data_IF_515669339092
#
_entry.id   IF_515669339092
#
_cell.length_a   1.000
_cell.length_b   1.000
_cell.length_c   1.000
_cell.angle_alpha   90.00
_cell.angle_beta   90.00
_cell.angle_gamma   90.00
#
_symmetry.space_group_name_H-M   'P 1'
#
loop_
_entity.id
_entity.type
_entity.pdbx_description
1 polymer ?
#
# COMPACT_ATOMS: atom_id res chain seq x y z
N UNK A 1 14.59 11.17 -48.41
CA UNK A 1 14.81 10.67 -46.69
C UNK A 1 15.21 8.68 -47.23
N UNK A 2 16.21 8.92 -46.88
CA UNK A 2 17.47 7.42 -46.89
C UNK A 2 17.33 6.68 -45.31
N UNK A 3 16.78 5.31 -45.30
CA UNK A 3 16.84 5.00 -44.00
C UNK A 3 17.81 3.74 -44.12
N UNK A 4 18.27 3.89 -42.65
CA UNK A 4 19.55 3.30 -42.19
C UNK A 4 19.94 1.77 -43.03
N UNK A 5 19.17 1.22 -43.25
CA UNK A 5 18.90 -0.47 -43.95
C UNK A 5 19.75 0.05 -45.60
N UNK A 6 19.80 1.14 -46.32
CA UNK A 6 20.57 1.26 -47.20
C UNK A 6 21.50 1.52 -47.11
N UNK A 7 22.18 1.71 -45.95
CA UNK A 7 23.44 1.81 -45.27
C UNK A 7 24.72 0.87 -44.81
N UNK A 8 23.86 -0.54 -44.80
CA UNK A 8 24.34 -1.86 -44.21
C UNK A 8 25.22 -1.59 -42.66
N UNK A 9 24.24 -0.24 -42.03
CA UNK A 9 24.31 -0.52 -40.56
C UNK A 9 23.80 -1.26 -39.84
N UNK A 10 24.13 -2.67 -39.94
CA UNK A 10 23.33 -3.50 -38.92
C UNK A 10 24.18 -3.37 -37.57
N UNK A 11 23.30 -3.23 -36.78
CA UNK A 11 24.15 -3.30 -34.92
C UNK A 11 23.88 -4.26 -34.56
N UNK A 12 24.67 -5.21 -34.47
CA UNK A 12 24.15 -6.56 -33.84
C UNK A 12 23.53 -6.76 -32.66
N UNK A 13 22.02 -7.40 -32.10
CA UNK A 13 21.64 -7.16 -31.55
C UNK A 13 22.64 -8.17 -29.92
N UNK A 14 23.08 -7.03 -28.94
CA UNK A 14 23.91 -7.56 -27.76
C UNK A 14 23.16 -8.32 -26.97
N UNK A 15 22.86 -9.38 -26.82
CA UNK A 15 22.17 -10.11 -25.74
C UNK A 15 23.23 -10.25 -24.68
N UNK A 16 23.07 -9.30 -23.80
CA UNK A 16 23.91 -8.87 -22.11
C UNK A 16 22.96 -10.15 -21.63
N UNK A 17 23.82 -11.20 -21.27
CA UNK A 17 23.03 -12.33 -20.57
C UNK A 17 22.66 -11.36 -18.90
N UNK A 18 21.48 -11.77 -19.04
CA UNK A 18 20.60 -11.61 -18.20
C UNK A 18 21.31 -12.79 -16.86
N UNK A 19 21.61 -12.59 -16.20
CA UNK A 19 21.52 -13.62 -15.17
C UNK A 19 20.70 -14.00 -14.82
N UNK A 20 20.16 -15.36 -14.86
CA UNK A 20 19.05 -15.95 -14.27
C UNK A 20 18.39 -15.23 -13.13
N UNK A 21 17.89 -14.60 -13.10
CA UNK A 21 17.17 -14.08 -11.83
C UNK A 21 16.41 -15.36 -10.97
N UNK A 22 16.85 -15.26 -9.62
CA UNK A 22 16.67 -16.48 -9.34
C UNK A 22 15.00 -16.13 -8.91
N UNK A 23 13.99 -16.73 -9.62
CA UNK A 23 12.30 -16.78 -9.72
C UNK A 23 11.83 -17.50 -7.81
N UNK A 24 13.05 -17.62 -6.98
CA UNK A 24 12.96 -18.26 -5.78
C UNK A 24 12.11 -17.42 -4.97
N UNK A 25 11.94 -16.61 -5.41
CA UNK A 25 11.33 -15.78 -3.57
C UNK A 25 9.87 -15.55 -4.09
N UNK A 26 9.30 -16.41 -3.32
CA UNK A 26 7.70 -16.16 -2.98
C UNK A 26 7.69 -15.06 -1.94
N UNK A 27 6.26 -14.62 -2.02
CA UNK A 27 5.79 -13.87 -0.64
C UNK A 27 5.23 -14.73 -0.28
N UNK A 28 5.41 -14.51 1.49
CA UNK A 28 4.92 -15.35 2.60
C UNK A 28 3.19 -15.06 3.06
N UNK A 29 2.84 -16.32 2.73
CA UNK A 29 1.32 -16.43 3.78
C UNK A 29 1.01 -16.21 4.80
N UNK A 30 2.22 -16.09 5.47
CA UNK A 30 2.33 -16.58 7.35
C UNK A 30 3.49 -15.42 7.42
N UNK A 31 3.01 -14.79 8.49
CA UNK A 31 3.90 -13.85 9.75
C UNK A 31 5.32 -14.45 9.83
N UNK A 32 5.11 -15.99 10.58
CA UNK A 32 6.34 -16.25 11.15
C UNK A 32 7.42 -16.49 9.51
N UNK A 33 6.70 -17.15 8.46
CA UNK A 33 7.87 -17.10 7.27
C UNK A 33 8.24 -16.01 6.76
N UNK A 34 7.64 -14.96 6.98
CA UNK A 34 7.94 -13.36 6.83
C UNK A 34 9.04 -12.55 7.97
N UNK A 35 8.56 -12.99 9.27
CA UNK A 35 9.58 -12.79 10.02
C UNK A 35 11.17 -13.82 9.88
N UNK A 36 11.21 -14.72 9.35
CA UNK A 36 12.88 -15.73 9.60
C UNK A 36 13.21 -14.75 8.33
N UNK A 37 12.88 -14.03 7.61
CA UNK A 37 13.51 -13.67 6.83
C UNK A 37 14.19 -12.20 6.29
N UNK A 38 15.11 -11.96 6.53
CA UNK A 38 15.62 -10.45 7.60
C UNK A 38 15.39 -9.62 5.98
N UNK A 39 14.70 -9.40 5.39
CA UNK A 39 14.21 -8.39 4.53
C UNK A 39 12.67 -8.51 4.31
N UNK A 40 12.17 -9.34 4.80
CA UNK A 40 10.66 -9.14 5.41
C UNK A 40 10.10 -8.54 6.62
N UNK A 41 11.42 -8.93 7.75
CA UNK A 41 11.12 -8.22 8.88
C UNK A 41 11.26 -6.65 9.31
N UNK A 42 12.85 -6.38 8.30
CA UNK A 42 13.12 -4.99 7.85
C UNK A 42 11.55 -4.14 7.35
N UNK A 43 11.04 -4.76 6.52
CA UNK A 43 9.83 -3.83 5.30
C UNK A 43 8.30 -3.75 6.91
N UNK A 44 8.24 -4.89 7.54
CA UNK A 44 7.53 -4.61 8.89
C UNK A 44 7.41 -3.54 9.36
N UNK A 45 8.92 -3.68 10.21
CA UNK A 45 9.32 -2.60 10.72
C UNK A 45 9.31 -1.29 10.71
N UNK A 46 9.51 -0.95 9.25
CA UNK A 46 9.59 0.36 8.56
C UNK A 46 8.06 0.54 8.37
N UNK A 47 7.20 -0.33 8.11
CA UNK A 47 5.92 0.12 8.02
C UNK A 47 5.20 0.68 9.69
N UNK A 48 5.48 0.06 10.57
CA UNK A 48 4.69 -0.29 12.04
C UNK A 48 5.53 1.11 12.20
N UNK A 49 6.37 1.22 12.28
CA UNK A 49 7.72 2.64 12.82
C UNK A 49 7.21 4.11 11.76
N UNK A 50 6.89 3.73 10.54
CA UNK A 50 5.83 4.88 9.77
C UNK A 50 4.54 5.52 10.36
N UNK A 51 3.36 4.11 10.97
CA UNK A 51 2.24 3.99 11.14
C UNK A 51 1.98 5.00 12.96
N UNK A 52 3.33 4.50 13.52
CA UNK A 52 3.01 5.11 15.05
C UNK A 52 3.75 6.72 14.68
N UNK A 53 4.75 7.01 13.96
CA UNK A 53 5.49 8.20 13.62
C UNK A 53 4.23 9.37 12.91
N UNK A 54 3.67 8.28 12.21
CA UNK A 54 2.08 9.45 11.73
C UNK A 54 0.75 9.61 12.61
N UNK A 55 1.12 9.23 14.44
CA UNK A 55 0.57 9.50 15.00
C UNK A 55 -1.25 8.72 14.62
N UNK A 56 -1.08 7.85 14.14
CA UNK A 56 -2.26 6.85 12.89
C UNK A 56 -2.97 6.40 14.39
N UNK A 57 -1.97 5.89 15.30
CA UNK A 57 -2.87 5.02 16.48
C UNK A 57 -2.47 5.45 17.94
N UNK A 58 -3.49 5.00 18.85
CA UNK A 58 -3.45 5.05 20.17
C UNK A 58 -4.00 3.78 21.22
N UNK A 59 -2.88 3.58 21.86
CA UNK A 59 -3.40 2.54 22.53
C UNK A 59 -5.01 2.93 23.53
N UNK A 60 -5.76 2.23 23.44
CA UNK A 60 -7.53 1.90 23.75
C UNK A 60 -7.53 0.67 24.70
N UNK A 61 -7.89 0.92 26.11
CA UNK A 61 -8.41 -0.34 26.99
C UNK A 61 -9.52 -0.82 26.05
N UNK A 62 -9.29 -2.65 25.69
CA UNK A 62 -10.61 -3.15 24.96
C UNK A 62 -11.97 -3.09 25.99
N UNK A 63 -12.84 -2.30 25.66
CA UNK A 63 -14.08 -3.10 26.53
C UNK A 63 -14.95 -3.77 26.01
N UNK A 64 -15.77 -4.42 26.55
CA UNK A 64 -16.48 -5.76 25.95
C UNK A 64 -17.50 -5.12 24.84
N UNK A 65 -17.77 -3.80 24.67
CA UNK A 65 -18.71 -2.97 24.21
C UNK A 65 -18.44 -2.69 22.23
N UNK A 66 -17.21 -2.69 22.28
CA UNK A 66 -16.35 -1.90 21.34
C UNK A 66 -15.99 -2.91 20.00
N UNK A 67 -17.14 -2.72 19.10
CA UNK A 67 -16.14 -3.44 17.79
C UNK A 67 -14.72 -3.47 17.50
N UNK A 68 -14.12 -4.61 17.78
CA UNK A 68 -12.80 -4.81 16.99
C UNK A 68 -12.25 -5.32 15.80
N UNK A 69 -11.95 -4.12 14.89
CA UNK A 69 -11.25 -5.15 13.88
C UNK A 69 -10.01 -6.05 13.33
N UNK A 70 -9.92 -7.48 13.00
CA UNK A 70 -8.94 -8.03 13.15
C UNK A 70 -7.69 -7.29 12.46
N UNK A 71 -6.81 -7.65 12.83
CA UNK A 71 -5.40 -6.94 12.03
C UNK A 71 -4.98 -8.11 10.88
N UNK A 72 -4.14 -7.65 10.08
CA UNK A 72 -3.40 -8.83 8.59
C UNK A 72 -2.15 -8.36 8.31
N UNK A 73 -1.19 -8.60 8.15
CA UNK A 73 -0.12 -7.99 7.41
C UNK A 73 -0.40 -8.44 5.96
N UNK A 74 -0.33 -7.81 5.03
CA UNK A 74 0.09 -8.44 3.27
C UNK A 74 1.51 -7.87 2.65
N UNK A 75 1.89 -9.03 2.07
CA UNK A 75 3.66 -8.78 1.75
C UNK A 75 3.72 -9.09 0.18
N UNK A 76 4.55 -8.11 -0.56
CA UNK A 76 4.25 -7.81 -1.85
C UNK A 76 5.80 -7.78 -2.05
N UNK A 77 6.17 -8.22 -3.52
CA UNK A 77 7.41 -8.58 -4.04
C UNK A 77 7.31 -7.13 -4.89
N UNK A 78 8.24 -6.34 -5.09
CA UNK A 78 8.36 -5.00 -6.70
C UNK A 78 9.73 -5.41 -6.90
N UNK A 79 9.49 -6.09 -8.16
CA UNK A 79 10.25 -6.00 -9.22
C UNK A 79 10.16 -4.48 -9.91
N UNK A 80 11.23 -3.84 -10.31
CA UNK A 80 11.86 -3.80 -11.07
C UNK A 80 13.03 -4.37 -12.12
N UNK A 81 13.26 -3.59 -13.36
CA UNK A 81 14.07 -4.18 -14.41
C UNK A 81 15.41 -4.57 -13.87
N UNK A 82 15.95 -3.99 -12.76
CA UNK A 82 17.08 -4.07 -12.08
C UNK A 82 17.17 -4.44 -10.39
N UNK A 83 15.53 -4.28 -9.94
CA UNK A 83 16.13 -4.06 -8.17
C UNK A 83 14.68 -4.65 -8.10
N UNK A 84 14.78 -5.26 -7.00
CA UNK A 84 13.45 -6.05 -6.41
C UNK A 84 13.50 -5.72 -4.72
N UNK A 85 12.21 -5.19 -4.35
CA UNK A 85 11.96 -4.53 -3.05
C UNK A 85 10.97 -5.50 -2.61
N UNK A 86 11.10 -5.59 -0.81
CA UNK A 86 9.91 -5.61 -0.14
C UNK A 86 9.16 -5.45 0.35
N UNK A 87 7.98 -5.38 0.42
CA UNK A 87 6.71 -4.62 0.73
C UNK A 87 5.80 -5.19 1.67
N UNK A 88 5.69 -4.66 3.21
CA UNK A 88 4.88 -5.09 4.12
C UNK A 88 4.04 -4.22 4.16
N UNK A 89 2.89 -4.59 4.23
CA UNK A 89 1.90 -3.31 4.77
C UNK A 89 0.84 -4.17 5.80
N UNK A 90 0.15 -3.13 6.51
CA UNK A 90 -0.53 -3.63 7.97
C UNK A 90 -1.79 -3.02 7.65
N UNK A 91 -2.78 -4.21 7.44
CA UNK A 91 -3.98 -3.79 7.21
C UNK A 91 -5.22 -3.98 8.31
N UNK A 92 -5.92 -3.30 8.39
CA UNK A 92 -7.40 -4.13 8.94
C UNK A 92 -7.85 -4.98 8.42
N UNK A 93 -8.59 -5.86 9.02
CA UNK A 93 -9.67 -7.33 8.39
C UNK A 93 -10.82 -6.90 8.30
N UNK A 94 -11.34 -5.83 7.07
CA UNK A 94 -12.71 -5.25 7.16
C UNK A 94 -14.17 -6.41 7.32
N UNK A 95 -14.00 -7.81 7.63
CA UNK A 95 -15.11 -8.91 7.71
C UNK A 95 -16.38 -8.55 8.72
N UNK A 96 -15.45 -7.62 9.66
CA UNK A 96 -16.37 -7.47 10.55
C UNK A 96 -17.59 -6.42 11.02
N UNK A 97 -17.36 -4.93 9.76
CA UNK A 97 -17.84 -3.73 10.05
C UNK A 97 -19.18 -4.49 9.35
N UNK A 98 -20.41 -3.06 10.22
CA UNK A 98 -21.61 -3.42 9.68
C UNK A 98 -22.32 -2.08 9.59
N UNK A 99 -23.00 -1.96 8.06
CA UNK A 99 -23.56 -0.70 8.04
C UNK A 99 -24.57 -0.07 8.77
N UNK A 100 -24.14 1.35 9.46
CA UNK A 100 -25.36 1.81 10.26
C UNK A 100 -24.65 1.78 11.84
N UNK A 101 -23.68 0.76 12.21
CA UNK A 101 -22.98 0.77 13.40
C UNK A 101 -21.57 1.25 13.50
N UNK A 102 -20.85 0.93 12.19
CA UNK A 102 -19.53 1.25 12.28
C UNK A 102 -18.83 2.07 10.85
N UNK A 103 -20.05 1.94 9.84
CA UNK A 103 -19.48 3.25 8.87
C UNK A 103 -21.01 3.11 8.44
N UNK A 104 -21.21 4.36 7.74
CA UNK A 104 -22.77 5.17 7.39
C UNK A 104 -22.50 5.17 5.77
N UNK A 105 -21.70 5.42 5.37
CA UNK A 105 -21.27 5.54 3.74
C UNK A 105 -19.92 4.39 3.08
N UNK A 106 -20.26 3.66 2.27
CA UNK A 106 -18.96 3.07 1.63
C UNK A 106 -18.48 3.73 0.23
N UNK A 107 -18.87 5.11 0.16
CA UNK A 107 -18.26 5.54 -0.45
C UNK A 107 -16.99 5.53 -0.92
N UNK A 108 -15.68 5.29 -1.55
CA UNK A 108 -14.81 5.98 -2.08
C UNK A 108 -15.05 6.79 -3.04
N UNK A 109 -14.58 7.98 -2.86
CA UNK A 109 -14.47 8.60 -4.00
C UNK A 109 -13.85 8.94 -5.21
N UNK A 110 -14.23 7.41 -6.13
CA UNK A 110 -13.43 7.10 -7.12
C UNK A 110 -14.05 7.99 -8.41
N UNK A 111 -12.95 8.47 -8.81
CA UNK A 111 -13.38 9.75 -10.33
C UNK A 111 -13.68 8.72 -11.08
N UNK A 112 -15.02 8.60 -12.65
CA UNK A 112 -15.37 8.21 -12.90
C UNK A 112 -14.77 8.39 -14.13
N UNK A 113 -13.87 7.19 -15.10
CA UNK A 113 -13.21 7.05 -16.43
C UNK A 113 -13.87 8.44 -16.87
N UNK A 114 -15.01 8.35 -17.19
CA UNK A 114 -16.05 9.67 -18.32
C UNK A 114 -15.21 11.07 -17.72
N UNK A 115 -15.58 11.44 -16.51
CA UNK A 115 -14.82 12.65 -15.58
C UNK A 115 -13.30 12.90 -16.27
N UNK A 116 -12.23 11.57 -16.17
CA UNK A 116 -10.87 11.91 -16.47
C UNK A 116 -10.85 11.92 -18.02
N UNK A 117 -11.61 11.21 -18.75
CA UNK A 117 -11.52 11.64 -20.24
C UNK A 117 -11.95 12.91 -20.79
N UNK A 118 -13.46 13.62 -20.16
CA UNK A 118 -13.06 14.99 -19.80
C UNK A 118 -12.26 16.23 -20.24
N UNK A 119 -11.60 15.58 -19.13
CA UNK A 119 -10.68 16.75 -18.32
C UNK A 119 -9.92 16.59 -19.26
N UNK A 120 -9.10 15.51 -19.88
CA UNK A 120 -7.85 15.42 -20.47
C UNK A 120 -8.54 15.93 -21.67
N UNK A 121 -9.49 16.21 -22.55
CA UNK A 121 -10.07 16.41 -23.54
C UNK A 121 -10.01 17.63 -23.47
N UNK A 122 -10.45 18.46 -22.47
CA UNK A 122 -10.20 19.87 -21.93
C UNK A 122 -9.19 20.35 -22.17
N UNK A 123 -8.14 19.81 -21.60
CA UNK A 123 -6.69 20.10 -21.89
C UNK A 123 -5.85 20.08 -23.13
N UNK A 124 -6.66 19.18 -24.16
CA UNK A 124 -6.08 19.27 -24.92
C UNK A 124 -6.63 19.91 -25.92
N UNK A 125 -7.52 20.49 -25.94
CA UNK A 125 -8.29 21.73 -26.90
C UNK A 125 -7.86 22.41 -26.44
N UNK A 126 -7.25 23.27 -25.33
CA UNK A 126 -6.93 24.21 -24.54
C UNK A 126 -5.31 24.20 -25.03
N UNK A 127 -4.89 23.06 -25.10
CA UNK A 127 -3.24 23.56 -24.95
C UNK A 127 -3.16 23.73 -23.63
N UNK A 128 -3.92 23.11 -22.54
CA UNK A 128 -3.01 23.14 -21.03
C UNK A 128 -1.73 22.30 -20.82
N UNK A 129 -1.19 22.95 -19.91
CA UNK A 129 0.02 21.76 -19.40
C UNK A 129 -0.74 20.90 -18.46
N UNK A 130 0.19 19.50 -18.56
CA UNK A 130 -0.73 19.04 -17.55
C UNK A 130 0.37 18.50 -16.65
N UNK A 131 0.11 18.26 -15.55
CA UNK A 131 0.93 17.82 -14.27
C UNK A 131 0.28 17.00 -13.81
N UNK A 132 1.04 15.91 -13.24
CA UNK A 132 0.33 14.50 -12.75
C UNK A 132 1.01 15.13 -11.13
N UNK A 133 0.48 14.92 -10.24
CA UNK A 133 0.83 14.78 -8.68
C UNK A 133 0.00 13.18 -8.18
N UNK A 134 0.90 12.70 -7.61
CA UNK A 134 0.83 11.16 -7.04
C UNK A 134 1.23 11.31 -5.14
N UNK A 135 0.29 11.39 -4.23
CA UNK A 135 0.15 11.74 -2.55
C UNK A 135 0.65 10.30 -2.39
N UNK A 136 1.95 10.81 -1.68
CA UNK A 136 1.88 9.23 -0.79
C UNK A 136 0.97 8.97 0.50
N UNK A 137 0.45 7.76 0.63
CA UNK A 137 -0.25 7.74 1.55
C UNK A 137 -1.90 7.87 1.44
N UNK A 138 -2.38 8.25 0.56
CA UNK A 138 -3.62 9.44 0.25
C UNK A 138 -5.07 9.02 1.10
N UNK A 139 -4.39 7.95 1.71
CA UNK A 139 -5.75 7.02 2.30
C UNK A 139 -6.05 7.38 3.57
N UNK A 140 -4.52 7.87 4.16
CA UNK A 140 -4.80 8.59 5.36
C UNK A 140 -4.56 9.75 6.01
N UNK A 141 -5.13 10.25 4.77
CA UNK A 141 -5.01 12.04 4.55
C UNK A 141 -6.70 11.80 4.94
N UNK A 142 -7.61 10.83 4.24
CA UNK A 142 -8.75 10.82 4.73
C UNK A 142 -9.35 11.21 5.96
N UNK A 143 -10.48 11.61 6.20
CA UNK A 143 -11.24 12.28 7.58
C UNK A 143 -12.21 10.69 7.86
N UNK A 144 -11.93 10.03 8.73
CA UNK A 144 -12.87 9.52 9.58
C UNK A 144 -13.84 9.31 9.93
N UNK A 145 -14.95 9.40 9.77
CA UNK A 145 -15.97 9.73 10.56
C UNK A 145 -16.79 8.21 11.16
N UNK A 146 -15.52 8.27 12.24
CA UNK A 146 -16.47 6.95 13.51
C UNK A 146 -15.02 6.55 14.30
N UNK A 147 -15.10 5.71 15.23
CA UNK A 147 -14.06 5.57 16.21
C UNK A 147 -13.93 3.87 15.50
N UNK A 148 -13.00 3.33 14.77
CA UNK A 148 -12.28 2.22 14.34
C UNK A 148 -11.48 2.15 15.71
N UNK A 149 -11.64 0.43 15.91
CA UNK A 149 -11.06 -0.08 16.92
C UNK A 149 -10.08 -1.30 15.71
N UNK A 150 -9.08 -1.34 15.92
CA UNK A 150 -8.01 -2.47 15.21
C UNK A 150 -6.84 -3.47 16.09
N UNK A 151 -7.25 -4.99 16.50
CA UNK A 151 -6.30 -5.51 17.03
C UNK A 151 -4.98 -5.43 16.69
N UNK A 152 -4.24 -5.36 17.82
CA UNK A 152 -3.08 -5.84 17.41
C UNK A 152 -1.99 -6.15 16.22
N UNK A 153 -1.37 -5.78 15.57
CA UNK A 153 -0.69 -6.48 14.46
C UNK A 153 -0.33 -7.73 15.34
N UNK A 154 0.00 -9.13 14.60
CA UNK A 154 0.14 -10.59 15.05
C UNK A 154 1.86 -10.08 15.10
N UNK A 155 2.34 -10.91 16.07
CA UNK A 155 3.72 -10.87 16.62
C UNK A 155 4.67 -9.50 16.60
N UNK A 156 4.00 -8.28 16.39
CA UNK A 156 3.82 -6.70 17.35
C UNK A 156 3.25 -6.36 18.22
N UNK A 157 2.98 -7.40 19.13
CA UNK A 157 1.73 -7.15 20.18
C UNK A 157 2.75 -6.65 21.65
N UNK A 158 2.18 -4.91 22.19
CA UNK A 158 3.19 -4.74 23.32
C UNK A 158 2.64 -5.94 24.89
N UNK A 159 3.43 -6.47 25.77
CA UNK A 159 2.90 -6.85 26.47
C UNK A 159 2.27 -6.36 27.68
N UNK A 160 3.00 -4.95 27.62
CA UNK A 160 2.10 -4.01 28.48
C UNK A 160 0.96 -3.32 28.30
N UNK A 161 0.65 -3.20 27.23
CA UNK A 161 -0.77 -3.05 26.57
C UNK A 161 -1.06 -3.79 25.80
N UNK A 162 -1.84 -4.66 26.21
CA UNK A 162 -2.82 -6.15 25.72
C UNK A 162 -3.75 -6.06 24.97
N UNK A 163 -3.75 -4.25 24.61
CA UNK A 163 -4.89 -3.64 24.26
C UNK A 163 -5.19 -3.46 22.92
N UNK A 164 -6.36 -2.85 22.52
CA UNK A 164 -6.87 -2.52 21.08
C UNK A 164 -6.09 -1.37 20.63
N UNK A 165 -6.07 -1.19 19.26
CA UNK A 165 -5.45 0.43 18.84
C UNK A 165 -6.78 1.22 18.34
N UNK A 166 -6.80 2.15 18.49
CA UNK A 166 -7.89 2.93 18.03
C UNK A 166 -7.36 3.63 16.73
N UNK A 167 -7.75 3.36 15.57
CA UNK A 167 -7.31 4.62 14.42
C UNK A 167 -7.53 5.88 14.63
N UNK A 168 -6.68 6.89 15.48
CA UNK A 168 -6.90 8.25 15.12
C UNK A 168 -6.95 8.62 14.02
N UNK A 169 -8.21 9.92 13.84
CA UNK A 169 -8.05 11.16 12.57
C UNK A 169 -6.96 11.49 12.95
N UNK A 170 -6.44 11.67 11.61
CA UNK A 170 -4.99 12.82 11.35
C UNK A 170 -5.70 14.36 11.72
N UNK A 171 -5.66 15.11 12.35
CA UNK A 171 -6.41 16.34 12.21
C UNK A 171 -5.24 16.75 11.50
#
# INVERSE_FOLDING_TARGET
MITRAKDEIFKPKVWVNYTVQDWTCTEPTRVKDALDTPQWKAAMEAEFMALMSNKMWHFVPSSLSLNVVGSKWIFQIKHNSVIQWYKARLVAKEFHQNLGIDFFETFSPVLEASTIRVVLTLVETNEWALRNLDFNNAFLNGRLDGDVYMQQPPEFEDPNYPQCLELGTIL
#
